data_IF_011271425811
#
_entry.id   IF_011271425811
#
_cell.length_a   1.000
_cell.length_b   1.000
_cell.length_c   1.000
_cell.angle_alpha   90.00
_cell.angle_beta   90.00
_cell.angle_gamma   90.00
#
_symmetry.space_group_name_H-M   'P 1'
#
loop_
_entity.id
_entity.type
_entity.pdbx_description
1 polymer ?
#
# COMPACT_ATOMS: atom_id res chain seq x y z
N UNK A 1 11.96 -94.06 9.86
CA UNK A 1 11.44 -93.44 10.96
C UNK A 1 12.61 -92.38 10.83
N UNK A 2 12.02 -91.03 10.40
CA UNK A 2 12.29 -89.53 11.33
C UNK A 2 11.03 -89.08 10.73
N UNK A 3 10.36 -88.27 11.50
CA UNK A 3 9.39 -87.41 11.47
C UNK A 3 9.30 -86.07 10.86
N UNK A 4 8.34 -85.84 9.85
CA UNK A 4 7.99 -84.66 9.13
C UNK A 4 7.31 -83.86 10.30
N UNK A 5 7.46 -83.15 11.19
CA UNK A 5 6.76 -82.09 12.32
C UNK A 5 6.21 -80.75 11.35
N UNK A 6 4.89 -81.04 10.92
CA UNK A 6 4.45 -80.29 10.08
C UNK A 6 3.71 -79.18 11.17
N UNK A 7 4.46 -77.61 10.94
CA UNK A 7 3.92 -76.52 11.46
C UNK A 7 1.88 -76.01 11.51
N UNK A 8 1.83 -75.69 12.22
CA UNK A 8 -0.29 -76.11 12.23
C UNK A 8 -0.67 -74.86 11.70
N UNK A 9 -1.66 -74.00 11.05
CA UNK A 9 -2.00 -72.78 10.48
C UNK A 9 -2.32 -71.99 11.61
N UNK A 10 -2.64 -72.46 13.28
CA UNK A 10 -2.69 -71.49 13.90
C UNK A 10 -1.53 -71.02 14.78
N UNK A 11 0.06 -71.88 14.50
CA UNK A 11 0.57 -71.47 14.83
C UNK A 11 1.92 -70.37 13.79
N UNK A 12 1.23 -69.80 12.55
CA UNK A 12 2.04 -68.77 11.41
C UNK A 12 1.10 -67.70 12.09
N UNK A 13 -0.22 -67.95 12.43
CA UNK A 13 -1.63 -66.93 12.53
C UNK A 13 -0.46 -65.84 13.90
N UNK A 14 -0.84 -66.68 15.05
CA UNK A 14 0.13 -66.01 16.25
C UNK A 14 1.10 -65.57 16.16
N UNK A 15 1.87 -66.03 15.33
CA UNK A 15 3.84 -65.64 15.06
C UNK A 15 3.06 -64.48 14.03
N UNK A 16 2.22 -63.85 13.33
CA UNK A 16 2.23 -62.79 12.56
C UNK A 16 1.19 -61.99 13.58
N UNK A 17 0.49 -62.30 14.26
CA UNK A 17 0.25 -61.37 15.13
C UNK A 17 0.76 -61.13 16.14
N UNK A 18 1.92 -61.33 17.05
CA UNK A 18 3.25 -61.01 17.57
C UNK A 18 4.16 -59.92 17.16
N UNK A 19 4.50 -60.61 15.38
CA UNK A 19 5.44 -59.83 14.63
C UNK A 19 4.92 -58.19 14.43
N UNK A 20 3.22 -58.25 14.18
CA UNK A 20 2.50 -56.86 14.07
C UNK A 20 2.76 -56.19 14.89
N UNK A 21 2.36 -56.71 16.54
CA UNK A 21 2.36 -56.27 17.80
C UNK A 21 3.44 -55.39 17.96
N UNK A 22 4.53 -56.26 17.95
CA UNK A 22 5.92 -55.38 17.99
C UNK A 22 6.34 -54.19 16.93
N UNK A 23 5.67 -54.61 15.66
CA UNK A 23 6.04 -53.49 14.35
C UNK A 23 5.22 -52.37 15.07
N UNK A 24 4.05 -52.25 15.70
CA UNK A 24 2.84 -51.50 15.85
C UNK A 24 3.58 -50.66 17.27
N UNK A 25 4.13 -51.29 18.09
CA UNK A 25 4.83 -50.79 19.13
C UNK A 25 6.00 -50.13 19.43
N UNK A 26 6.63 -50.52 17.91
CA UNK A 26 8.19 -49.80 17.69
C UNK A 26 7.60 -49.15 16.65
N UNK A 27 6.76 -48.63 16.27
CA UNK A 27 6.27 -47.40 15.28
C UNK A 27 5.57 -46.43 16.52
N UNK A 28 5.14 -46.76 17.88
CA UNK A 28 4.28 -45.70 18.33
C UNK A 28 5.41 -45.39 19.31
N UNK A 29 6.62 -46.09 19.60
CA UNK A 29 8.36 -45.70 21.14
C UNK A 29 8.35 -44.64 19.80
N UNK A 30 8.36 -44.94 18.12
CA UNK A 30 9.25 -44.01 16.74
C UNK A 30 8.33 -42.74 17.08
N UNK A 31 7.39 -42.78 17.03
CA UNK A 31 6.07 -41.57 17.24
C UNK A 31 6.38 -40.75 18.36
N UNK A 32 6.39 -41.41 19.11
CA UNK A 32 6.23 -40.75 20.63
C UNK A 32 7.80 -39.87 21.23
N UNK A 33 9.02 -40.54 20.15
CA UNK A 33 9.92 -39.87 20.42
C UNK A 33 10.56 -39.37 19.67
N UNK A 34 9.85 -39.27 18.47
CA UNK A 34 9.14 -38.32 17.29
C UNK A 34 8.62 -36.65 18.02
N UNK A 35 7.11 -37.21 18.99
CA UNK A 35 6.42 -36.17 19.60
C UNK A 35 7.81 -35.10 20.48
N UNK A 36 8.66 -36.33 21.61
CA UNK A 36 9.16 -35.60 22.48
C UNK A 36 10.57 -34.73 21.51
N UNK A 37 10.93 -35.42 20.33
CA UNK A 37 11.94 -34.72 19.67
C UNK A 37 11.25 -33.10 18.95
N UNK A 38 10.22 -33.32 18.61
CA UNK A 38 9.78 -31.83 17.90
C UNK A 38 8.94 -31.09 19.26
N UNK A 39 8.45 -31.55 20.32
CA UNK A 39 8.64 -31.09 21.45
C UNK A 39 9.89 -30.14 22.38
N UNK A 40 10.82 -30.88 22.26
CA UNK A 40 12.13 -30.68 22.69
C UNK A 40 13.01 -29.59 21.34
N UNK A 41 12.53 -29.70 19.96
CA UNK A 41 12.98 -28.77 19.46
C UNK A 41 11.86 -27.35 19.41
N UNK A 42 10.84 -27.12 19.65
CA UNK A 42 9.51 -26.43 19.88
C UNK A 42 10.32 -25.88 21.38
N UNK A 43 10.61 -26.19 22.27
CA UNK A 43 11.31 -25.64 23.60
C UNK A 43 12.58 -24.74 23.56
N UNK A 44 13.60 -25.79 22.78
CA UNK A 44 15.01 -24.75 21.97
C UNK A 44 14.28 -23.65 21.07
N UNK A 45 13.51 -23.51 20.15
CA UNK A 45 12.82 -22.80 19.99
C UNK A 45 11.64 -21.76 20.43
N UNK A 46 11.87 -22.01 21.84
CA UNK A 46 10.92 -20.97 23.00
C UNK A 46 11.48 -19.84 23.22
N UNK A 47 13.04 -20.32 23.11
CA UNK A 47 14.08 -18.87 22.96
C UNK A 47 13.77 -17.65 21.99
N UNK A 48 12.24 -18.27 21.59
CA UNK A 48 11.53 -16.96 20.38
C UNK A 48 11.50 -15.84 21.11
N UNK A 49 12.47 -14.88 20.49
CA UNK A 49 11.93 -13.00 20.87
C UNK A 49 10.16 -13.19 20.33
N UNK A 50 9.70 -12.71 21.27
CA UNK A 50 8.00 -12.38 21.05
C UNK A 50 8.11 -11.71 19.96
N UNK A 51 6.87 -11.99 19.51
CA UNK A 51 6.26 -10.78 18.11
C UNK A 51 6.52 -9.40 18.46
N UNK A 52 6.26 -8.71 19.65
CA UNK A 52 6.82 -7.89 19.98
C UNK A 52 8.38 -7.52 20.36
N UNK A 53 9.00 -8.32 20.55
CA UNK A 53 10.43 -8.48 20.26
C UNK A 53 11.48 -8.72 18.58
N UNK A 54 10.29 -8.90 18.22
CA UNK A 54 10.82 -9.29 16.53
C UNK A 54 10.18 -8.27 15.98
N UNK A 55 9.11 -7.16 16.43
CA UNK A 55 8.90 -6.13 16.23
C UNK A 55 10.02 -4.80 17.04
N UNK A 56 10.90 -4.99 17.62
CA UNK A 56 11.76 -4.59 18.08
C UNK A 56 13.22 -5.00 17.80
N UNK A 57 13.73 -5.90 16.59
CA UNK A 57 15.04 -6.19 16.10
C UNK A 57 14.39 -5.15 15.20
N UNK A 58 15.83 -3.95 15.20
CA UNK A 58 16.16 -3.38 14.15
C UNK A 58 17.04 -4.27 13.02
N UNK A 59 16.95 -4.25 11.91
CA UNK A 59 17.50 -4.74 10.99
C UNK A 59 18.81 -3.86 10.71
N UNK A 60 20.44 -4.50 10.86
CA UNK A 60 21.80 -3.55 10.15
C UNK A 60 20.66 -2.45 9.17
N UNK A 61 20.05 -3.19 8.21
CA UNK A 61 19.38 -2.30 7.28
C UNK A 61 17.58 -1.88 6.99
N UNK A 62 17.63 -1.56 8.89
CA UNK A 62 15.88 -1.04 8.69
C UNK A 62 16.51 0.92 8.42
N UNK A 63 16.13 0.86 6.84
CA UNK A 63 16.06 2.13 6.41
C UNK A 63 15.19 3.06 7.26
N UNK A 64 14.66 3.12 8.66
CA UNK A 64 13.85 3.97 9.00
C UNK A 64 14.90 4.47 9.99
N UNK A 65 15.25 5.85 9.74
CA UNK A 65 15.93 6.44 10.80
C UNK A 65 14.96 7.48 11.48
N UNK A 66 15.74 8.15 12.51
CA UNK A 66 15.34 8.76 13.05
C UNK A 66 13.62 8.51 14.11
N UNK A 67 13.97 7.82 15.37
CA UNK A 67 12.15 7.77 15.52
C UNK A 67 11.81 8.83 15.68
N UNK A 68 10.26 9.00 14.64
CA UNK A 68 9.28 10.03 14.32
C UNK A 68 8.89 10.94 16.22
N UNK A 69 9.31 11.86 15.92
CA UNK A 69 8.54 12.63 17.40
C UNK A 69 7.09 11.59 17.27
N UNK A 70 7.13 11.40 18.54
CA UNK A 70 5.90 10.41 19.08
C UNK A 70 4.47 11.50 19.33
N UNK A 71 4.16 12.12 18.05
CA UNK A 71 3.10 12.97 18.34
C UNK A 71 2.00 12.28 18.67
N UNK A 72 1.45 12.79 19.60
CA UNK A 72 0.16 11.67 19.85
C UNK A 72 -0.21 11.32 18.80
N UNK A 73 -0.86 10.13 18.80
CA UNK A 73 -1.11 9.45 17.86
C UNK A 73 -2.85 9.55 17.82
N UNK A 74 -3.21 10.76 17.38
CA UNK A 74 -5.14 10.87 17.18
C UNK A 74 -5.70 9.86 16.77
N UNK A 75 -6.64 8.99 17.30
CA UNK A 75 -7.03 7.95 16.74
C UNK A 75 -8.69 7.90 17.18
N UNK A 76 -9.09 7.50 16.19
CA UNK A 76 -10.76 7.37 16.76
C UNK A 76 -11.11 5.80 16.06
N UNK A 77 -12.33 5.58 16.74
CA UNK A 77 -12.69 4.16 16.82
C UNK A 77 -11.92 2.99 16.74
N UNK A 78 -11.05 2.70 17.77
CA UNK A 78 -10.13 1.73 17.14
C UNK A 78 -9.08 1.41 16.11
N UNK A 79 -8.71 2.87 16.01
CA UNK A 79 -7.89 3.54 15.16
C UNK A 79 -8.08 3.50 13.79
N UNK A 80 -9.64 3.11 13.19
CA UNK A 80 -10.09 2.96 12.10
C UNK A 80 -10.08 4.99 11.01
N UNK A 81 -10.05 5.46 11.79
CA UNK A 81 -9.40 6.77 11.34
C UNK A 81 -8.66 6.79 12.42
N UNK A 82 -7.42 7.29 11.26
CA UNK A 82 -5.82 7.40 12.56
C UNK A 82 -5.10 8.78 11.53
N UNK A 83 -4.53 9.91 12.33
CA UNK A 83 -3.68 10.21 11.98
C UNK A 83 -2.32 9.89 11.20
N UNK A 84 -2.23 9.95 10.03
CA UNK A 84 -0.70 9.42 9.93
C UNK A 84 0.90 10.95 10.49
N UNK A 85 1.97 10.36 11.37
CA UNK A 85 2.36 11.28 11.54
C UNK A 85 3.90 10.76 12.09
N UNK A 86 4.41 10.04 11.10
CA UNK A 86 5.41 8.90 11.07
C UNK A 86 6.45 9.20 10.02
N UNK A 87 6.36 10.93 9.48
CA UNK A 87 7.52 11.40 8.56
C UNK A 87 8.56 11.53 9.64
N UNK A 88 10.23 10.76 8.88
CA UNK A 88 11.11 11.43 9.35
C UNK A 88 11.66 12.79 8.97
N UNK A 89 11.86 13.30 9.58
CA UNK A 89 12.46 14.59 10.30
C UNK A 89 12.78 15.47 8.52
N UNK A 90 13.08 14.78 7.65
CA UNK A 90 14.58 14.99 6.43
C UNK A 90 13.33 15.02 5.74
N UNK A 91 11.97 14.95 5.48
CA UNK A 91 11.48 14.40 4.55
C UNK A 91 9.76 15.38 4.52
N UNK A 92 9.51 16.05 3.51
CA UNK A 92 8.47 17.00 3.12
C UNK A 92 7.48 16.20 3.06
N UNK A 93 6.62 15.72 4.20
CA UNK A 93 5.60 14.56 3.87
C UNK A 93 4.94 14.92 5.33
N UNK A 94 4.38 16.23 5.82
CA UNK A 94 3.48 16.10 7.13
C UNK A 94 2.12 15.24 7.56
N UNK A 95 1.59 15.38 8.32
CA UNK A 95 0.64 14.62 8.91
C UNK A 95 -0.86 14.86 7.76
N UNK A 96 -1.25 13.88 7.68
CA UNK A 96 -2.42 13.14 6.76
C UNK A 96 -3.73 12.21 7.50
N UNK A 97 -4.58 12.13 7.29
CA UNK A 97 -5.52 11.64 7.62
C UNK A 97 -6.18 10.33 7.17
N UNK A 98 -6.13 9.20 7.47
CA UNK A 98 -6.12 7.66 6.81
C UNK A 98 -7.48 7.09 7.31
N UNK A 99 -8.78 6.95 6.35
CA UNK A 99 -9.45 6.12 6.37
C UNK A 99 -8.99 4.66 6.23
N UNK A 100 -8.77 3.43 7.31
CA UNK A 100 -8.52 2.17 7.45
C UNK A 100 -10.11 1.24 7.65
N UNK A 101 -10.77 1.66 6.57
CA UNK A 101 -11.97 1.17 6.30
C UNK A 101 -11.48 -0.92 5.61
N UNK A 102 -10.43 -1.05 4.87
CA UNK A 102 -9.82 -2.32 4.38
C UNK A 102 -8.21 -2.46 4.74
N UNK A 103 -7.58 -3.57 4.28
CA UNK A 103 -6.25 -3.61 4.67
C UNK A 103 -6.01 -4.64 3.13
N UNK A 104 -4.96 -4.40 2.47
CA UNK A 104 -3.55 -5.54 1.11
C UNK A 104 -5.27 -4.71 0.32
N UNK A 105 -4.95 -5.32 -0.98
CA UNK A 105 -5.09 -5.18 -2.42
C UNK A 105 -5.47 -6.43 -3.21
N UNK A 106 -6.52 -6.66 -4.18
CA UNK A 106 -6.34 -7.83 -5.19
C UNK A 106 -5.17 -7.72 -6.00
N UNK A 107 -4.89 -6.23 -6.32
CA UNK A 107 -4.16 -5.88 -7.39
C UNK A 107 -2.64 -6.86 -7.25
N UNK A 108 -1.50 -7.13 -7.91
CA UNK A 108 -0.09 -7.74 -7.96
C UNK A 108 1.13 -6.78 -8.50
N UNK A 109 0.68 -5.55 -7.84
CA UNK A 109 1.86 -4.51 -8.43
C UNK A 109 3.09 -5.01 -7.81
N UNK A 110 4.59 -5.02 -8.44
CA UNK A 110 5.67 -5.70 -8.24
C UNK A 110 6.03 -4.72 -7.26
N UNK A 111 6.20 -3.50 -7.41
CA UNK A 111 6.70 -2.21 -6.45
C UNK A 111 5.90 -2.02 -5.20
N UNK A 112 4.60 -2.56 -4.72
CA UNK A 112 3.84 -2.41 -4.21
C UNK A 112 4.56 -2.02 -3.12
N UNK A 113 4.24 -0.91 -1.59
CA UNK A 113 4.43 -0.83 -0.36
C UNK A 113 3.53 -2.14 0.74
N UNK A 114 2.28 -2.05 -0.01
CA UNK A 114 1.76 -2.73 1.31
C UNK A 114 2.50 -4.63 1.78
N UNK A 115 3.07 -4.76 0.68
CA UNK A 115 4.12 -6.03 0.88
C UNK A 115 4.34 -5.88 2.00
N UNK A 116 5.48 -4.86 1.93
CA UNK A 116 6.72 -4.18 3.52
C UNK A 116 5.38 -4.22 4.82
N UNK A 117 4.25 -3.68 4.64
CA UNK A 117 3.31 -3.04 5.41
C UNK A 117 2.71 -4.32 6.13
N UNK A 118 2.21 -5.35 5.09
CA UNK A 118 1.52 -6.78 5.70
C UNK A 118 2.35 -8.08 5.58
N UNK A 119 3.93 -7.55 5.88
CA UNK A 119 4.84 -8.80 5.47
C UNK A 119 4.43 -9.88 4.66
N UNK A 120 3.91 -9.54 3.32
CA UNK A 120 3.65 -10.31 2.56
C UNK A 120 2.07 -10.95 2.75
N UNK A 121 1.16 -10.28 3.63
CA UNK A 121 0.15 -10.88 3.57
C UNK A 121 -0.85 -9.97 3.00
N UNK A 122 -0.54 -9.98 1.70
CA UNK A 122 -1.24 -8.64 0.90
C UNK A 122 -3.21 -8.53 0.31
N UNK A 123 -3.38 -10.16 0.68
CA UNK A 123 -4.54 -10.21 0.70
C UNK A 123 -5.85 -9.50 1.26
N UNK A 124 -7.10 -8.93 0.28
CA UNK A 124 -7.73 -7.81 0.77
C UNK A 124 -8.35 -8.73 2.35
N UNK A 125 -8.50 -7.96 2.90
CA UNK A 125 -9.55 -7.98 4.45
C UNK A 125 -10.27 -6.41 4.75
N UNK A 126 -11.63 -6.72 5.32
CA UNK A 126 -12.63 -5.75 5.33
C UNK A 126 -12.60 -5.52 6.63
N UNK A 127 -12.58 -4.00 6.79
CA UNK A 127 -13.33 -3.46 8.41
C UNK A 127 -14.79 -4.27 8.17
N UNK A 128 -15.69 -4.62 9.78
CA UNK A 128 -17.07 -4.60 9.16
C UNK A 128 -17.87 -2.65 8.92
N UNK A 129 -18.68 -2.92 8.07
CA UNK A 129 -19.04 -1.32 7.77
C UNK A 129 -19.39 -0.99 8.68
N UNK A 130 -20.17 -1.22 9.43
CA UNK A 130 -21.11 -0.75 10.42
C UNK A 130 -19.86 0.07 11.55
N UNK A 131 -19.12 -0.52 11.75
CA UNK A 131 -17.56 -0.19 12.36
C UNK A 131 -17.09 0.91 12.03
N UNK A 132 -17.14 1.18 10.59
CA UNK A 132 -16.45 2.10 9.35
C UNK A 132 -17.61 3.43 9.96
N UNK A 133 -18.98 3.31 9.69
CA UNK A 133 -20.02 3.98 9.89
C UNK A 133 -20.04 4.66 11.05
N UNK A 134 -19.81 3.98 12.03
CA UNK A 134 -20.19 4.61 13.14
C UNK A 134 -18.67 5.44 13.65
N UNK A 135 -17.39 5.39 13.11
CA UNK A 135 -15.96 5.67 13.51
C UNK A 135 -16.07 7.03 12.73
N UNK A 136 -17.10 7.14 11.68
CA UNK A 136 -17.29 8.67 10.58
C UNK A 136 -18.25 9.33 11.89
N UNK A 137 -19.33 8.52 12.23
CA UNK A 137 -19.99 9.56 12.92
C UNK A 137 -19.11 9.81 14.40
N UNK A 138 -18.35 9.39 15.07
CA UNK A 138 -17.85 9.81 16.14
C UNK A 138 -16.86 10.87 15.37
N UNK A 139 -16.37 10.92 14.50
CA UNK A 139 -15.46 12.02 13.70
C UNK A 139 -16.04 13.09 13.23
N UNK A 140 -17.23 13.04 12.64
CA UNK A 140 -18.04 14.54 12.47
C UNK A 140 -18.62 15.06 13.55
N UNK A 141 -18.99 14.42 13.90
CA UNK A 141 -19.72 14.93 16.03
C UNK A 141 -18.13 15.32 16.62
N UNK A 142 -17.01 15.45 16.17
CA UNK A 142 -15.97 15.93 17.25
C UNK A 142 -15.59 17.46 16.40
N UNK A 143 -16.19 18.07 17.10
CA UNK A 143 -15.53 19.71 17.27
C UNK A 143 -14.24 20.02 17.30
N UNK A 144 -13.83 19.29 17.55
CA UNK A 144 -12.31 19.34 17.85
C UNK A 144 -11.04 18.58 17.31
N UNK A 145 -11.87 17.42 16.04
CA UNK A 145 -11.16 17.19 15.14
C UNK A 145 -10.16 17.92 13.60
N UNK A 146 -9.34 17.72 13.67
CA UNK A 146 -8.32 18.59 12.86
C UNK A 146 -8.33 20.07 13.65
N UNK A 147 -8.28 19.94 14.45
CA UNK A 147 -8.14 21.45 15.20
C UNK A 147 -9.13 22.15 15.16
N UNK A 148 -10.57 21.33 14.87
CA UNK A 148 -11.79 22.50 13.89
C UNK A 148 -11.76 22.47 12.78
N UNK A 149 -10.57 22.35 11.70
CA UNK A 149 -10.16 22.45 10.46
C UNK A 149 -10.90 21.67 9.38
N UNK A 150 -11.31 21.71 8.76
CA UNK A 150 -11.73 20.78 7.17
C UNK A 150 -10.22 19.89 7.03
N UNK A 151 -10.67 18.60 6.47
CA UNK A 151 -9.80 17.45 6.30
C UNK A 151 -10.11 16.74 5.30
N UNK A 152 -8.97 16.55 4.32
CA UNK A 152 -9.16 15.26 3.71
C UNK A 152 -8.76 14.02 3.99
N UNK A 153 -9.30 13.11 4.18
CA UNK A 153 -9.61 11.40 4.51
C UNK A 153 -9.12 10.27 3.38
N UNK A 154 -7.81 9.70 3.52
CA UNK A 154 -7.59 9.04 2.89
C UNK A 154 -7.73 7.79 2.73
N UNK A 155 -8.71 6.76 1.82
CA UNK A 155 -8.66 5.61 1.82
C UNK A 155 -7.96 4.67 1.40
N UNK A 156 -6.98 5.14 0.51
CA UNK A 156 -6.16 4.92 -0.44
C UNK A 156 -4.68 4.09 0.21
N UNK A 157 -4.60 4.38 1.51
CA UNK A 157 -3.33 4.51 2.13
C UNK A 157 -2.98 3.11 2.26
N UNK A 158 -3.89 2.08 2.59
CA UNK A 158 -4.02 0.75 3.40
C UNK A 158 -4.56 -0.10 2.40
N UNK A 159 -5.46 0.33 1.61
CA UNK A 159 -5.89 -0.62 0.55
C UNK A 159 -5.92 0.34 -0.84
N UNK A 160 -6.75 -0.54 -2.00
CA UNK A 160 -6.96 0.63 -2.75
C UNK A 160 -8.60 0.89 -2.84
N UNK A 161 -9.02 1.83 -2.98
CA UNK A 161 -10.47 2.52 -2.97
C UNK A 161 -11.12 2.06 -3.60
N UNK A 162 -11.63 1.56 -4.56
CA UNK A 162 -12.32 0.62 -5.52
C UNK A 162 -12.12 -0.59 -5.83
N UNK A 163 -11.13 -1.03 -4.63
CA UNK A 163 -11.80 -2.96 -4.60
C UNK A 163 -12.84 -3.28 -4.40
N UNK A 164 -14.11 -2.51 -3.68
CA UNK A 164 -14.90 -3.11 -3.27
C UNK A 164 -15.90 -1.74 -3.26
N UNK A 165 -16.31 -1.19 -4.27
CA UNK A 165 -17.23 -0.40 -4.99
C UNK A 165 -18.86 -0.38 -4.07
N UNK A 166 -19.42 -1.40 -3.95
CA UNK A 166 -20.36 -1.62 -2.65
C UNK A 166 -20.48 -0.92 -0.79
N UNK A 167 -18.73 -1.33 -0.88
CA UNK A 167 -18.79 -0.58 0.24
C UNK A 167 -17.97 0.79 0.05
N UNK A 168 -17.29 1.16 -0.63
CA UNK A 168 -17.18 2.69 -0.66
C UNK A 168 -18.19 3.41 -1.11
N UNK A 169 -18.96 3.17 -2.14
CA UNK A 169 -20.99 4.05 -1.98
C UNK A 169 -20.85 4.19 -0.67
N UNK A 170 -21.14 3.07 0.37
CA UNK A 170 -21.88 3.44 1.57
C UNK A 170 -20.85 4.87 2.60
N UNK A 171 -19.77 4.46 2.24
CA UNK A 171 -18.30 5.58 2.61
C UNK A 171 -19.04 7.15 2.13
N UNK A 172 -18.68 6.92 0.63
CA UNK A 172 -18.99 7.86 0.40
C UNK A 172 -20.22 8.55 0.70
N UNK A 173 -21.75 8.41 0.69
CA UNK A 173 -22.35 8.62 0.96
C UNK A 173 -22.63 9.27 2.38
N UNK A 174 -21.84 8.39 3.39
CA UNK A 174 -21.69 9.05 5.02
C UNK A 174 -21.36 10.31 4.71
N UNK A 175 -20.27 10.36 4.03
CA UNK A 175 -19.32 11.54 4.25
C UNK A 175 -20.29 12.79 3.48
N UNK A 176 -21.51 12.58 2.50
CA UNK A 176 -22.30 13.69 2.13
C UNK A 176 -23.40 14.22 3.58
N UNK A 177 -23.26 13.39 4.62
CA UNK A 177 -24.45 13.71 5.68
C UNK A 177 -23.65 15.26 6.35
N UNK A 178 -22.54 15.59 5.76
CA UNK A 178 -21.65 16.69 6.38
C UNK A 178 -21.36 17.33 5.31
N UNK A 179 -20.73 18.55 5.50
CA UNK A 179 -20.23 19.60 4.71
C UNK A 179 -19.03 20.21 4.95
N UNK A 180 -18.02 19.27 5.90
CA UNK A 180 -16.92 19.86 6.12
C UNK A 180 -15.53 19.23 5.67
N UNK A 181 -15.80 17.91 6.38
CA UNK A 181 -14.04 17.05 5.18
C UNK A 181 -14.38 16.32 4.35
N UNK A 182 -13.88 15.91 3.62
CA UNK A 182 -13.48 15.49 2.52
C UNK A 182 -13.15 13.42 2.45
N UNK A 183 -14.11 13.22 1.93
CA UNK A 183 -12.96 11.71 1.50
C UNK A 183 -12.22 11.89 0.01
N UNK A 184 -10.80 11.14 0.15
CA UNK A 184 -10.06 10.59 -0.84
C UNK A 184 -10.58 9.55 -1.32
N UNK A 185 -11.05 8.88 -2.37
CA UNK A 185 -10.72 8.20 -3.41
C UNK A 185 -9.85 7.90 -4.24
N UNK A 186 -8.23 6.65 -3.74
CA UNK A 186 -6.98 6.73 -4.63
C UNK A 186 -7.22 4.78 -5.23
N UNK A 187 -7.13 5.20 -6.24
CA UNK A 187 -7.76 3.80 -6.85
C UNK A 187 -6.81 3.96 -8.58
N UNK A 188 -6.55 2.27 -8.07
CA UNK A 188 -5.87 2.03 -10.21
C UNK A 188 -6.73 1.30 -10.88
N UNK A 189 -8.40 1.35 -10.23
CA UNK A 189 -9.16 0.47 -10.91
C UNK A 189 -9.90 1.43 -12.15
N UNK A 190 -10.24 0.86 -13.21
CA UNK A 190 -10.97 1.28 -14.38
C UNK A 190 -12.39 1.36 -14.17
N UNK A 191 -12.92 1.25 -15.24
CA UNK A 191 -14.50 1.73 -16.03
C UNK A 191 -15.27 0.80 -15.42
N UNK A 192 -14.90 -1.00 -14.84
CA UNK A 192 -15.93 -1.72 -14.69
C UNK A 192 -16.17 -1.47 -12.82
N UNK A 193 -15.30 -0.43 -11.68
CA UNK A 193 -15.69 0.14 -10.68
C UNK A 193 -16.03 1.08 -10.09
N UNK A 194 -16.82 1.96 -11.17
CA UNK A 194 -17.01 3.37 -10.92
C UNK A 194 -18.33 3.78 -11.45
N UNK A 195 -19.38 2.56 -11.11
CA UNK A 195 -20.91 2.98 -11.60
C UNK A 195 -21.46 3.60 -10.59
N UNK A 196 -21.10 3.49 -9.14
CA UNK A 196 -21.69 4.33 -8.20
C UNK A 196 -21.21 5.93 -8.21
N UNK A 197 -20.35 5.84 -8.61
CA UNK A 197 -19.91 7.40 -8.67
C UNK A 197 -20.32 8.26 -9.78
N UNK A 198 -20.64 7.47 -11.09
CA UNK A 198 -21.54 7.71 -12.18
C UNK A 198 -23.32 8.10 -11.78
N UNK A 199 -23.70 7.10 -11.03
CA UNK A 199 -24.85 7.25 -10.69
C UNK A 199 -25.15 8.52 -9.66
N UNK A 200 -24.63 9.10 -8.92
CA UNK A 200 -24.67 9.86 -7.74
C UNK A 200 -23.22 11.12 -7.52
N UNK A 201 -23.44 11.88 -7.92
CA UNK A 201 -22.01 12.92 -7.63
C UNK A 201 -22.47 13.41 -6.21
N UNK A 202 -21.02 13.18 -5.70
CA UNK A 202 -20.89 13.61 -4.05
C UNK A 202 -19.93 14.49 -4.26
N UNK A 203 -20.12 15.85 -3.30
CA UNK A 203 -19.50 16.76 -2.76
C UNK A 203 -18.22 16.87 -1.95
N UNK A 204 -18.51 16.35 -1.42
CA UNK A 204 -17.98 15.62 0.04
C UNK A 204 -16.50 14.44 -0.66
N UNK A 205 -16.56 13.98 -2.01
CA UNK A 205 -15.52 12.99 -2.33
C UNK A 205 -14.83 13.53 -3.34
N UNK A 206 -13.25 13.70 -3.39
CA UNK A 206 -12.48 13.57 -4.54
C UNK A 206 -12.01 12.29 -4.92
N UNK A 207 -12.06 11.91 -6.16
CA UNK A 207 -11.25 10.81 -6.90
C UNK A 207 -9.77 11.01 -7.58
N UNK A 208 -9.21 10.21 -6.86
CA UNK A 208 -7.98 10.40 -7.83
C UNK A 208 -7.31 8.90 -7.85
N UNK A 209 -6.61 9.13 -9.26
CA UNK A 209 -6.01 7.92 -10.30
C UNK A 209 -4.73 7.81 -10.09
N UNK A 210 -4.37 7.01 -10.01
CA UNK A 210 -2.26 6.13 -9.85
C UNK A 210 -2.92 6.41 -11.26
N UNK A 211 -1.78 6.93 -11.77
CA UNK A 211 -1.70 6.21 -13.14
C UNK A 211 0.16 6.84 -13.54
N UNK A 212 0.61 5.67 -14.80
CA UNK A 212 1.82 5.44 -14.91
C UNK A 212 2.18 5.24 -16.73
N UNK A 213 3.32 5.19 -16.49
CA UNK A 213 3.64 4.91 -18.23
C UNK A 213 3.35 3.80 -18.81
N UNK A 214 2.74 3.59 -19.54
CA UNK A 214 2.03 2.34 -20.33
C UNK A 214 3.11 0.98 -20.28
N UNK A 215 4.32 1.54 -20.49
CA UNK A 215 5.38 0.82 -20.63
C UNK A 215 5.64 0.02 -18.90
N UNK A 216 5.73 0.97 -17.75
CA UNK A 216 5.95 0.68 -16.47
C UNK A 216 4.77 -0.14 -16.19
N UNK A 217 3.56 -0.07 -16.32
CA UNK A 217 2.26 -0.53 -16.16
C UNK A 217 2.27 -2.10 -16.49
N UNK A 218 2.46 -2.50 -17.83
CA UNK A 218 2.71 -3.76 -17.99
C UNK A 218 4.07 -4.26 -17.53
N UNK A 219 5.24 -3.79 -16.98
CA UNK A 219 6.17 -4.66 -16.15
C UNK A 219 5.76 -4.53 -14.97
N UNK A 220 5.45 -4.19 -14.23
CA UNK A 220 5.33 -4.24 -12.99
C UNK A 220 3.91 -3.79 -11.85
N UNK A 221 2.75 -3.41 -13.22
CA UNK A 221 1.49 -3.43 -12.63
C UNK A 221 0.19 -4.63 -12.56
N UNK A 222 0.74 -5.95 -12.91
CA UNK A 222 -0.50 -7.27 -12.65
C UNK A 222 -1.36 -7.21 -12.16
N UNK A 223 -2.08 -7.34 -12.69
CA UNK A 223 -3.60 -7.44 -12.49
C UNK A 223 -4.47 -6.27 -12.32
N UNK A 224 -3.80 -4.86 -12.16
CA UNK A 224 -4.38 -3.54 -12.34
C UNK A 224 -4.39 -3.63 -14.17
N UNK A 225 -6.02 -3.04 -14.07
CA UNK A 225 -6.38 -2.18 -15.65
C UNK A 225 -5.65 -1.29 -16.30
N UNK A 226 -5.06 -1.71 -17.41
CA UNK A 226 -4.72 -0.36 -18.57
C UNK A 226 -4.74 0.98 -17.77
N UNK A 227 -3.96 1.22 -19.09
CA UNK A 227 -3.59 2.83 -18.07
C UNK A 227 -5.14 3.53 -19.06
N UNK A 228 -5.00 3.18 -20.20
CA UNK A 228 -6.12 3.79 -20.66
C UNK A 228 -7.67 3.71 -20.43
N UNK A 229 -7.61 2.32 -19.51
CA UNK A 229 -8.91 2.08 -18.89
C UNK A 229 -9.41 2.95 -17.99
N UNK A 230 -7.80 3.35 -17.08
CA UNK A 230 -7.95 3.95 -15.86
C UNK A 230 -8.20 5.58 -16.41
N UNK A 231 -7.60 5.78 -17.33
CA UNK A 231 -7.80 7.24 -18.14
C UNK A 231 -9.12 7.53 -17.86
N UNK A 232 -10.02 6.42 -18.89
CA UNK A 232 -11.39 6.68 -19.16
C UNK A 232 -12.31 6.75 -18.28
N UNK A 233 -11.50 5.81 -17.23
CA UNK A 233 -12.25 5.71 -15.67
C UNK A 233 -12.46 7.64 -14.81
N UNK A 234 -11.37 8.03 -15.08
CA UNK A 234 -11.02 9.07 -14.16
C UNK A 234 -11.76 10.32 -14.98
N UNK A 235 -11.87 10.26 -16.45
CA UNK A 235 -12.65 11.33 -17.52
C UNK A 235 -14.11 11.22 -17.20
N UNK A 236 -14.69 9.92 -17.40
CA UNK A 236 -15.79 9.83 -16.88
C UNK A 236 -16.61 10.71 -16.11
N UNK A 237 -15.97 10.21 -14.97
CA UNK A 237 -15.88 10.50 -13.14
C UNK A 237 -15.97 12.02 -13.61
N UNK A 238 -14.80 12.80 -13.71
CA UNK A 238 -15.02 14.10 -14.05
C UNK A 238 -15.80 15.22 -14.44
N UNK A 239 -16.41 14.05 -15.56
CA UNK A 239 -17.70 14.48 -16.86
C UNK A 239 -19.00 14.52 -15.90
N UNK A 240 -18.81 14.06 -14.85
CA UNK A 240 -19.98 13.64 -13.58
C UNK A 240 -19.96 14.41 -12.94
N UNK A 241 -19.12 15.80 -12.85
CA UNK A 241 -18.60 16.81 -11.48
C UNK A 241 -17.64 16.54 -10.78
N UNK A 242 -17.23 15.35 -10.87
CA UNK A 242 -16.42 15.24 -9.29
C UNK A 242 -15.43 16.17 -9.24
N UNK A 243 -14.61 16.12 -8.63
CA UNK A 243 -13.20 16.81 -8.31
C UNK A 243 -11.94 15.75 -8.58
N UNK A 244 -11.07 15.39 -9.89
CA UNK A 244 -10.75 14.14 -9.99
C UNK A 244 -8.83 14.79 -10.19
N UNK A 245 -8.24 13.85 -9.43
CA UNK A 245 -6.54 14.31 -9.17
C UNK A 245 -6.00 12.99 -10.15
N UNK A 246 -4.72 13.28 -10.33
CA UNK A 246 -3.84 12.51 -10.72
C UNK A 246 -2.55 12.11 -9.59
N UNK A 247 -2.52 10.87 -9.86
CA UNK A 247 -0.91 10.23 -8.89
C UNK A 247 -0.07 9.77 -9.67
N UNK A 248 1.01 10.06 -10.34
CA UNK A 248 2.11 9.38 -11.27
C UNK A 248 3.37 9.17 -9.94
N UNK A 249 2.95 8.63 -9.06
CA UNK A 249 3.88 7.96 -7.90
C UNK A 249 3.61 5.77 -8.17
N UNK A 250 4.66 5.27 -8.43
CA UNK A 250 6.36 5.87 -8.84
C UNK A 250 6.48 6.02 -10.43
N UNK A 251 7.39 7.24 -10.69
CA UNK A 251 7.94 7.78 -12.01
C UNK A 251 9.19 6.84 -11.68
N UNK A 252 9.32 6.13 -12.48
CA UNK A 252 10.46 4.82 -13.05
C UNK A 252 11.16 5.20 -13.81
N UNK A 253 12.44 5.77 -13.98
CA UNK A 253 13.65 5.54 -14.87
C UNK A 253 13.99 5.17 -15.72
N UNK A 254 12.81 4.25 -16.15
CA UNK A 254 13.30 3.25 -17.66
C UNK A 254 13.58 3.74 -18.99
N UNK A 255 14.46 2.68 -19.65
CA UNK A 255 14.76 3.19 -21.04
C UNK A 255 13.86 4.17 -21.47
N UNK A 256 14.38 5.27 -22.06
CA UNK A 256 13.21 6.03 -22.80
C UNK A 256 11.98 6.51 -22.20
N UNK A 257 12.33 6.56 -20.41
CA UNK A 257 11.47 6.85 -19.82
C UNK A 257 10.72 8.58 -20.17
N UNK A 258 11.19 9.57 -20.82
CA UNK A 258 10.90 10.54 -21.17
C UNK A 258 9.87 10.67 -21.80
N UNK A 259 10.00 9.92 -23.28
CA UNK A 259 9.23 10.00 -23.79
C UNK A 259 7.72 9.23 -23.64
N UNK A 260 7.93 8.08 -22.44
CA UNK A 260 6.74 7.42 -22.08
C UNK A 260 6.18 8.06 -20.85
N UNK A 261 6.94 9.20 -20.38
CA UNK A 261 6.19 10.10 -19.57
C UNK A 261 5.47 11.14 -20.00
N UNK A 262 5.75 11.58 -21.23
CA UNK A 262 5.37 12.42 -22.36
C UNK A 262 3.81 12.14 -23.13
N UNK A 263 4.75 10.66 -23.45
CA UNK A 263 2.91 9.95 -24.19
C UNK A 263 1.78 10.03 -22.88
N UNK A 264 2.55 9.45 -21.82
CA UNK A 264 1.30 9.30 -20.50
C UNK A 264 0.43 11.06 -20.36
N UNK A 265 1.07 12.10 -20.52
CA UNK A 265 0.82 13.18 -20.25
C UNK A 265 -0.29 13.62 -21.17
N UNK A 266 0.12 13.87 -22.28
CA UNK A 266 -0.28 14.01 -23.71
C UNK A 266 -1.72 12.85 -23.58
N UNK A 267 -1.67 11.68 -23.28
CA UNK A 267 -3.09 10.80 -23.63
C UNK A 267 -3.91 11.73 -22.23
N UNK A 268 -3.65 11.66 -21.00
CA UNK A 268 -4.61 12.03 -19.96
C UNK A 268 -5.01 13.91 -20.52
N UNK A 269 -3.95 14.76 -20.92
CA UNK A 269 -4.24 15.65 -21.13
C UNK A 269 -5.61 16.12 -22.76
N UNK A 270 -5.18 14.69 -23.58
CA UNK A 270 -6.36 14.97 -24.59
C UNK A 270 -7.97 14.05 -24.38
N UNK A 271 -7.88 13.66 -23.04
CA UNK A 271 -8.84 13.69 -22.86
C UNK A 271 -9.78 14.05 -21.33
N UNK A 272 -8.96 14.84 -20.37
CA UNK A 272 -9.65 15.57 -19.59
C UNK A 272 -8.35 16.48 -18.75
N UNK A 273 -8.20 17.86 -18.33
CA UNK A 273 -7.78 18.57 -17.71
C UNK A 273 -7.88 17.82 -15.78
N UNK A 274 -6.96 17.38 -15.32
CA UNK A 274 -7.18 17.01 -13.51
C UNK A 274 -7.02 18.13 -12.80
N UNK A 275 -7.57 18.10 -11.67
CA UNK A 275 -7.82 19.13 -10.49
C UNK A 275 -6.45 19.50 -10.22
N UNK A 276 -5.97 18.60 -10.39
CA UNK A 276 -4.29 18.23 -9.44
C UNK A 276 -3.61 16.96 -9.47
N UNK A 277 -2.03 17.33 -9.62
CA UNK A 277 -1.30 15.77 -10.36
C UNK A 277 -0.18 16.30 -8.64
N UNK A 278 0.31 14.84 -8.30
CA UNK A 278 0.56 14.39 -7.17
C UNK A 278 1.98 13.56 -8.46
N UNK A 279 3.37 13.79 -7.94
CA UNK A 279 4.40 13.49 -8.49
C UNK A 279 4.98 12.81 -7.73
N UNK A 280 5.97 11.46 -7.62
CA UNK A 280 6.40 10.64 -7.13
C UNK A 280 7.47 9.79 -7.52
N UNK A 281 8.74 9.68 -6.62
CA UNK A 281 9.46 8.82 -7.30
C UNK A 281 9.52 7.37 -6.46
N UNK A 282 10.21 6.33 -7.12
CA UNK A 282 10.12 4.71 -6.51
C UNK A 282 11.03 4.93 -5.08
N UNK A 283 10.66 4.12 -4.26
CA UNK A 283 10.92 4.07 -2.82
C UNK A 283 11.68 2.59 -2.06
N UNK A 284 12.92 2.58 -2.14
CA UNK A 284 13.01 0.76 -1.95
C UNK A 284 13.09 0.89 -0.56
N UNK A 285 12.08 0.77 0.35
CA UNK A 285 12.17 0.01 1.67
C UNK A 285 12.07 -1.57 1.69
N UNK A 286 13.44 -1.54 2.37
CA UNK A 286 14.33 -3.02 2.36
C UNK A 286 12.52 -4.27 2.96
N UNK A 287 11.59 -3.36 3.59
CA UNK A 287 10.60 -4.66 3.87
C UNK A 287 9.76 -5.04 2.45
N UNK A 288 9.26 -4.42 1.52
CA UNK A 288 8.84 -4.30 0.54
C UNK A 288 9.65 -5.13 -0.61
N UNK A 289 11.24 -5.02 -1.04
CA UNK A 289 11.85 -5.63 -1.31
C UNK A 289 12.15 -7.18 -0.65
N UNK A 290 12.53 -7.32 0.29
CA UNK A 290 12.45 -8.40 0.61
C UNK A 290 10.81 -9.39 0.50
N UNK A 291 9.33 -8.94 0.78
CA UNK A 291 8.74 -9.44 0.45
C UNK A 291 8.06 -9.53 -0.90
N UNK A 292 8.81 -8.32 -2.35
CA UNK A 292 8.66 -8.79 -3.19
C UNK A 292 9.02 -9.95 -3.72
N UNK A 293 10.66 -10.26 -3.41
CA UNK A 293 11.61 -11.35 -3.97
C UNK A 293 10.82 -12.53 -3.03
N UNK A 294 10.11 -12.38 -2.06
CA UNK A 294 9.49 -13.43 -1.34
C UNK A 294 8.22 -13.91 -2.00
N UNK A 295 7.32 -13.01 -2.66
CA UNK A 295 6.30 -13.63 -3.49
C UNK A 295 6.88 -13.61 -4.41
N UNK A 296 7.85 -13.71 -5.43
CA UNK A 296 8.20 -14.13 -6.89
C UNK A 296 7.81 -13.34 -7.81
N UNK A 297 7.79 -11.86 -7.56
CA UNK A 297 6.93 -11.01 -8.13
C UNK A 297 8.79 -10.39 -9.31
N UNK A 298 7.56 -9.39 -10.41
CA UNK A 298 9.27 -9.18 -11.06
C UNK A 298 10.12 -8.20 -10.27
N UNK A 299 11.09 -8.38 -9.97
CA UNK A 299 12.06 -7.44 -9.11
C UNK A 299 12.98 -6.69 -9.61
N UNK A 300 12.61 -6.39 -10.98
CA UNK A 300 13.96 -6.15 -12.02
C UNK A 300 13.61 -4.27 -11.97
N UNK A 301 12.66 -3.78 -10.88
CA UNK A 301 12.50 -2.62 -10.36
C UNK A 301 13.98 -2.39 -9.47
N UNK A 302 14.42 -2.99 -8.71
CA UNK A 302 15.14 -2.76 -7.73
C UNK A 302 16.33 -2.39 -7.96
N UNK A 303 16.99 -2.70 -9.35
CA UNK A 303 17.87 -1.98 -9.74
C UNK A 303 18.70 -0.81 -9.57
N UNK A 304 17.45 -0.02 -9.74
CA UNK A 304 17.40 1.65 -9.48
C UNK A 304 17.39 2.66 -8.12
N UNK A 305 18.19 1.03 -7.16
CA UNK A 305 18.22 1.39 -6.51
C UNK A 305 19.86 0.68 -5.55
N UNK A 306 20.52 0.19 -6.91
CA UNK A 306 22.20 0.44 -6.85
C UNK A 306 23.03 1.66 -6.31
N UNK A 307 22.76 2.57 -6.62
CA UNK A 307 23.09 3.77 -6.59
C UNK A 307 22.93 3.72 -4.69
N UNK A 308 22.22 2.85 -4.06
CA UNK A 308 22.40 2.96 -2.42
C UNK A 308 21.88 4.36 -1.56
N UNK A 309 21.54 5.53 -2.34
CA UNK A 309 21.13 6.53 -2.19
C UNK A 309 20.11 6.63 -0.77
N UNK A 310 20.52 7.26 0.37
CA UNK A 310 19.38 6.76 1.43
C UNK A 310 18.68 8.06 1.89
N UNK A 311 17.22 7.75 2.62
CA UNK A 311 16.54 9.15 3.03
C UNK A 311 16.37 8.53 4.37
N UNK A 312 15.50 9.41 5.03
CA UNK A 312 14.63 9.32 6.08
C UNK A 312 13.51 7.96 5.93
N UNK A 313 13.36 8.12 4.56
CA UNK A 313 11.66 7.14 4.07
C UNK A 313 12.30 5.97 3.39
N UNK A 314 14.03 5.63 3.61
CA UNK A 314 14.62 4.58 2.93
C UNK A 314 15.38 4.71 1.19
N UNK A 315 15.60 3.83 0.55
CA UNK A 315 16.24 4.11 -0.26
C UNK A 315 15.38 4.95 -1.10
N UNK A 316 15.85 5.32 -2.05
CA UNK A 316 15.57 6.67 -3.38
C UNK A 316 16.63 6.44 -4.67
N UNK A 317 16.31 6.96 -5.44
CA UNK A 317 17.24 7.23 -6.73
C UNK A 317 17.71 8.24 -6.70
N UNK A 318 18.80 8.29 -8.01
CA UNK A 318 19.78 9.35 -7.29
C UNK A 318 19.32 10.52 -7.43
N UNK A 319 20.14 11.44 -6.42
CA UNK A 319 19.33 12.94 -6.19
C UNK A 319 18.80 13.41 -7.75
N UNK A 320 19.99 13.75 -8.48
CA UNK A 320 20.01 14.54 -9.73
C UNK A 320 19.62 13.85 -10.85
N UNK A 321 18.49 12.56 -10.58
CA UNK A 321 17.68 11.68 -11.43
C UNK A 321 16.39 11.85 -10.84
N UNK A 322 16.04 12.12 -9.80
CA UNK A 322 15.12 12.77 -9.19
C UNK A 322 14.76 14.40 -9.41
N UNK A 323 15.74 15.14 -9.48
CA UNK A 323 15.55 16.12 -10.03
C UNK A 323 15.05 16.69 -10.96
N UNK A 324 15.94 16.05 -11.91
CA UNK A 324 15.57 15.68 -13.75
C UNK A 324 14.13 15.23 -13.82
N UNK A 325 13.89 14.02 -13.61
CA UNK A 325 12.29 13.53 -13.45
C UNK A 325 11.86 14.91 -13.04
N UNK A 326 11.45 15.56 -11.77
CA UNK A 326 10.16 16.82 -11.52
C UNK A 326 10.66 17.69 -12.17
N UNK A 327 11.62 18.22 -12.78
CA UNK A 327 11.78 19.49 -13.76
C UNK A 327 10.95 19.13 -15.09
N UNK A 328 11.77 17.44 -15.62
CA UNK A 328 10.65 17.17 -17.09
C UNK A 328 9.13 17.40 -16.50
N UNK A 329 8.72 16.20 -15.71
CA UNK A 329 7.80 16.79 -15.68
C UNK A 329 6.34 18.14 -15.02
N UNK A 330 7.36 18.87 -14.78
CA UNK A 330 7.24 20.61 -14.67
C UNK A 330 6.94 21.20 -16.09
N UNK A 331 7.79 21.31 -16.34
CA UNK A 331 8.23 21.96 -17.78
C UNK A 331 7.20 21.21 -18.84
N UNK A 332 7.27 19.57 -19.04
CA UNK A 332 5.76 19.42 -19.64
C UNK A 332 4.33 19.73 -19.60
N UNK A 333 3.76 19.49 -18.38
CA UNK A 333 2.88 20.30 -17.50
C UNK A 333 2.39 21.70 -18.15
N UNK A 334 3.85 22.29 -17.64
CA UNK A 334 3.76 24.62 -18.39
C UNK A 334 3.23 24.07 -19.54
N UNK A 335 4.03 23.48 -20.40
CA UNK A 335 3.48 23.15 -21.89
C UNK A 335 2.65 22.82 -22.33
N UNK A 336 1.49 21.75 -21.63
CA UNK A 336 0.05 21.83 -21.56
C UNK A 336 -0.68 22.81 -21.22
N UNK A 337 -0.14 23.81 -20.79
CA UNK A 337 -0.89 24.61 -19.69
C UNK A 337 -1.73 24.37 -18.90
N UNK A 338 -0.96 23.17 -17.98
CA UNK A 338 -1.03 22.53 -16.49
C UNK A 338 -0.66 23.99 -15.54
N UNK A 339 -1.72 24.40 -14.83
CA UNK A 339 -1.14 25.43 -13.25
C UNK A 339 -0.23 24.70 -12.57
N UNK A 340 0.58 24.64 -12.63
CA UNK A 340 2.02 24.12 -12.18
C UNK A 340 1.93 24.56 -10.43
N UNK A 341 1.11 25.28 -9.80
CA UNK A 341 0.82 25.68 -8.26
C UNK A 341 -0.25 24.09 -7.68
N UNK A 342 -0.77 23.56 -8.79
CA UNK A 342 -1.52 22.49 -8.80
C UNK A 342 -0.69 21.08 -9.06
N UNK A 343 0.68 21.30 -8.53
CA UNK A 343 1.20 19.73 -9.02
C UNK A 343 2.33 20.06 -7.21
N UNK A 344 2.13 18.84 -6.87
CA UNK A 344 2.93 18.31 -5.61
C UNK A 344 3.91 17.24 -5.78
N UNK A 345 4.84 17.02 -4.92
CA UNK A 345 5.68 15.53 -5.02
C UNK A 345 5.90 14.86 -3.79
N UNK A 346 5.36 13.48 -3.86
CA UNK A 346 5.48 12.54 -2.17
C UNK A 346 6.13 12.20 -1.49
N UNK A 347 6.41 12.69 -0.55
CA UNK A 347 7.55 11.97 0.33
C UNK A 347 8.97 11.70 -0.48
N UNK A 348 9.39 13.79 -0.44
CA UNK A 348 10.46 13.98 -0.91
C UNK A 348 11.27 14.33 -0.15
N UNK A 349 12.89 14.55 -0.07
CA UNK A 349 13.60 15.51 1.27
C UNK A 349 13.42 16.53 1.28
N UNK A 350 13.84 17.51 2.16
CA UNK A 350 13.70 18.94 2.43
C UNK A 350 14.83 19.56 0.94
N UNK A 351 15.98 18.82 1.09
CA UNK A 351 16.96 18.93 0.14
C UNK A 351 16.43 19.11 -1.19
N UNK A 352 15.52 18.29 -1.66
CA UNK A 352 15.09 18.95 -3.03
C UNK A 352 13.78 19.54 -3.32
N UNK A 353 13.25 19.58 -2.15
CA UNK A 353 12.38 20.89 -2.50
C UNK A 353 12.66 21.95 -2.56
N UNK A 354 14.01 22.20 -1.99
CA UNK A 354 14.52 23.50 -1.41
C UNK A 354 15.83 23.64 -3.58
N UNK A 355 16.17 22.14 -4.02
CA UNK A 355 16.96 22.25 -5.35
C UNK A 355 15.97 22.31 -6.58
N UNK A 356 14.62 22.39 -5.83
CA UNK A 356 13.67 22.34 -7.11
C UNK A 356 13.11 24.20 -7.00
N UNK A 357 13.64 24.71 -5.99
CA UNK A 357 12.84 26.23 -5.48
C UNK A 357 11.40 26.03 -5.82
N UNK A 358 11.04 25.12 -5.24
CA UNK A 358 9.29 24.87 -4.91
C UNK A 358 9.00 25.23 -3.62
N UNK A 359 8.10 25.90 -3.44
CA UNK A 359 7.31 25.88 -2.22
C UNK A 359 6.77 24.81 -1.44
N UNK A 360 6.94 24.58 -0.24
CA UNK A 360 6.17 23.40 0.58
C UNK A 360 5.84 24.43 1.98
N UNK A 361 5.00 23.48 2.40
CA UNK A 361 4.37 23.76 3.64
C UNK A 361 4.97 22.80 4.89
N UNK A 362 5.71 23.49 5.53
CA UNK A 362 6.44 22.48 6.55
C UNK A 362 5.08 21.89 7.58
N UNK A 363 5.56 20.39 7.91
CA UNK A 363 4.58 19.78 8.96
C UNK A 363 3.25 19.47 7.94
N UNK A 364 2.92 20.01 7.08
CA UNK A 364 1.72 19.38 6.41
C UNK A 364 2.11 18.64 5.20
N UNK A 365 1.10 17.61 4.80
CA UNK A 365 1.14 16.86 3.36
C UNK A 365 0.77 17.15 2.93
N UNK A 366 1.87 17.43 1.55
CA UNK A 366 1.88 18.00 0.74
C UNK A 366 0.81 17.96 -0.74
N UNK A 367 0.14 16.52 -0.13
CA UNK A 367 -0.61 15.98 -1.10
C UNK A 367 -2.20 16.44 -0.44
N UNK A 368 -2.55 16.31 0.55
CA UNK A 368 -3.70 16.04 1.54
C UNK A 368 -3.47 16.95 2.57
N UNK A 369 -2.77 17.68 3.26
CA UNK A 369 -3.02 18.51 3.85
C UNK A 369 -3.38 20.08 3.68
N UNK A 370 -3.55 20.94 4.78
CA UNK A 370 -4.72 21.61 4.79
C UNK A 370 -4.88 22.70 3.73
N UNK A 371 -3.35 23.03 3.28
CA UNK A 371 -3.25 24.43 2.20
C UNK A 371 -3.99 23.38 0.89
N UNK A 372 -3.89 22.33 0.47
CA UNK A 372 -5.15 21.81 -0.46
C UNK A 372 -5.89 22.10 -0.19
N UNK A 373 -6.73 22.16 1.18
CA UNK A 373 -8.27 22.11 1.01
C UNK A 373 -8.56 23.66 1.14
N UNK A 374 -7.70 24.56 1.15
CA UNK A 374 -8.08 25.50 0.86
C UNK A 374 -8.08 26.46 -0.63
N UNK A 375 -7.53 25.23 -1.72
CA UNK A 375 -7.64 25.58 -3.14
C UNK A 375 -8.50 24.70 -4.13
N UNK A 376 -9.23 24.03 -2.77
CA UNK A 376 -10.98 23.53 -3.39
C UNK A 376 -12.03 24.25 -2.60
#
# INVERSE_FOLDING_TARGET
MRSSGGFTPKSKRYKRREAAKKAWETIRKKKELKKLKEAESTLKINSFITPTQISRIKHPEDFSPLIPEKGLAKTYSKRIIRLFHKAPPDIVCGNFWELRWAFGCPLNCAYCYLRGTYRGKITPRYVKIDHVLKALDEMFNDSAFNDGKPAIINSGELADSLMNPAFMEKIADKFEEQNKHKLLILTKFGTKNIDFLLKKTRKQTICAWSLNAPKVARLWETNAPSIDDRIEAAKLVKESGYIVWIRIDPIFPIEDWQDHYEYLLLKIFRKFTPDRIILGTPRGLWKTIHYAKKARVDTSWIKYFDFKEKTGWGLKLPFNLRKSIYLFMHEKLEKLGYNTRKISICKETVKMWESLKWTYYPGECQCYGNHVLEEL
#
